data_IF_009478618562
#
_entry.id   IF_009478618562
#
_cell.length_a   1.000
_cell.length_b   1.000
_cell.length_c   1.000
_cell.angle_alpha   90.00
_cell.angle_beta   90.00
_cell.angle_gamma   90.00
#
_symmetry.space_group_name_H-M   'P 1'
#
loop_
_entity.id
_entity.type
_entity.pdbx_description
1 polymer ?
#
# COMPACT_ATOMS: atom_id res chain seq x y z
N UNK A 1 12.98 -31.44 -3.02
CA UNK A 1 14.22 -30.98 -3.14
C UNK A 1 15.67 -31.38 -1.95
N UNK A 2 16.66 -31.63 -2.59
CA UNK A 2 17.78 -31.53 -1.90
C UNK A 2 19.05 -31.05 -1.22
N UNK A 3 19.84 -31.00 -0.76
CA UNK A 3 20.93 -30.14 -0.51
C UNK A 3 21.65 -29.80 -2.04
N UNK A 4 21.80 -31.05 -2.64
CA UNK A 4 22.33 -31.15 -4.23
C UNK A 4 21.70 -30.62 -4.82
N UNK A 5 20.31 -30.86 -4.94
CA UNK A 5 19.49 -29.75 -5.85
C UNK A 5 19.77 -28.20 -5.62
N UNK A 6 19.91 -27.69 -4.42
CA UNK A 6 19.93 -26.39 -3.94
C UNK A 6 21.45 -25.95 -4.93
N UNK A 7 22.48 -26.92 -4.74
CA UNK A 7 23.96 -26.59 -4.87
C UNK A 7 23.82 -26.13 -6.84
N UNK A 8 22.95 -27.15 -7.41
CA UNK A 8 22.70 -26.90 -8.83
C UNK A 8 22.00 -26.16 -9.07
N UNK A 9 20.97 -25.03 -8.86
CA UNK A 9 20.71 -24.05 -8.62
C UNK A 9 21.80 -22.53 -8.32
N UNK A 10 22.14 -22.94 -7.34
CA UNK A 10 23.23 -22.01 -7.23
C UNK A 10 24.18 -21.73 -7.77
N UNK A 11 24.71 -22.56 -8.08
CA UNK A 11 25.85 -23.09 -9.50
C UNK A 11 25.30 -22.34 -10.64
N UNK A 12 24.24 -22.10 -10.73
CA UNK A 12 24.07 -21.34 -12.39
C UNK A 12 22.80 -19.45 -11.61
N UNK A 13 23.11 -19.17 -10.51
CA UNK A 13 23.07 -18.03 -9.87
C UNK A 13 23.94 -17.44 -9.63
N UNK A 14 23.90 -15.84 -9.95
CA UNK A 14 24.71 -14.56 -10.02
C UNK A 14 25.53 -14.74 -8.49
N UNK A 15 27.00 -14.70 -8.46
CA UNK A 15 27.93 -15.38 -7.46
C UNK A 15 27.16 -14.07 -6.77
N UNK A 16 27.35 -13.21 -6.65
CA UNK A 16 26.17 -11.73 -5.61
C UNK A 16 25.48 -11.83 -5.78
N UNK A 17 24.18 -13.02 -5.99
CA UNK A 17 23.29 -13.21 -5.43
C UNK A 17 23.44 -14.55 -3.90
N UNK A 18 24.37 -15.51 -4.53
CA UNK A 18 24.69 -16.85 -3.56
C UNK A 18 24.40 -16.99 -2.29
N UNK A 19 25.11 -16.38 -1.50
CA UNK A 19 24.95 -15.89 0.23
C UNK A 19 23.15 -15.93 0.25
N UNK A 20 22.50 -14.95 -0.62
CA UNK A 20 20.75 -14.42 -0.08
C UNK A 20 20.24 -15.89 -0.41
N UNK A 21 20.62 -16.35 -1.93
CA UNK A 21 20.44 -17.54 -2.28
C UNK A 21 20.12 -18.59 -1.44
N UNK A 22 21.03 -19.07 -0.51
CA UNK A 22 21.98 -20.09 0.18
C UNK A 22 20.74 -19.94 1.31
N UNK A 23 20.81 -18.33 1.84
CA UNK A 23 20.06 -18.26 3.64
C UNK A 23 18.33 -18.16 3.01
N UNK A 24 18.20 -18.49 1.85
CA UNK A 24 16.39 -18.45 1.72
C UNK A 24 16.68 -19.87 1.37
N UNK A 25 17.14 -20.91 0.69
CA UNK A 25 16.79 -21.79 0.52
C UNK A 25 17.14 -22.95 1.62
N UNK A 26 17.81 -22.77 2.62
CA UNK A 26 18.21 -23.10 3.62
C UNK A 26 16.91 -23.03 5.04
N UNK A 27 16.75 -22.12 4.73
CA UNK A 27 14.70 -21.27 5.40
C UNK A 27 14.07 -22.38 4.84
N UNK A 28 13.41 -22.64 3.99
CA UNK A 28 12.95 -23.49 3.13
C UNK A 28 13.41 -25.21 3.44
N UNK A 29 14.66 -25.73 3.27
CA UNK A 29 15.05 -26.85 3.46
C UNK A 29 14.33 -27.04 4.99
N UNK A 30 14.86 -25.88 5.77
CA UNK A 30 14.67 -26.63 7.10
C UNK A 30 13.23 -26.60 7.65
N UNK A 31 12.36 -25.85 6.80
CA UNK A 31 10.72 -25.75 7.09
C UNK A 31 10.41 -27.28 6.59
N UNK A 32 10.96 -27.37 5.36
CA UNK A 32 10.55 -28.99 4.79
C UNK A 32 10.90 -30.34 5.81
N UNK A 33 11.86 -30.06 6.89
CA UNK A 33 12.11 -31.25 7.65
C UNK A 33 11.51 -31.14 9.35
N UNK A 34 10.71 -30.29 9.20
CA UNK A 34 9.52 -29.60 10.09
C UNK A 34 9.61 -28.15 11.04
N UNK A 35 10.73 -27.48 10.77
CA UNK A 35 10.94 -26.53 11.46
C UNK A 35 9.64 -25.19 10.87
N UNK A 36 9.24 -24.26 11.99
CA UNK A 36 7.75 -23.53 12.11
C UNK A 36 8.49 -22.50 10.53
N UNK A 37 7.77 -22.78 9.67
CA UNK A 37 8.17 -21.29 8.27
C UNK A 37 6.62 -20.27 8.11
N UNK A 38 7.17 -19.14 9.21
CA UNK A 38 6.01 -18.06 9.06
C UNK A 38 6.10 -17.29 7.41
N UNK A 39 4.78 -16.71 7.25
CA UNK A 39 4.91 -15.80 6.07
C UNK A 39 5.55 -15.08 5.64
N UNK A 40 6.01 -14.28 6.32
CA UNK A 40 6.83 -13.31 6.13
C UNK A 40 8.18 -13.79 5.28
N UNK A 41 8.77 -14.86 6.13
CA UNK A 41 9.81 -15.69 5.85
C UNK A 41 9.80 -16.22 4.63
N UNK A 42 8.80 -17.33 4.60
CA UNK A 42 8.45 -18.11 2.86
C UNK A 42 8.06 -16.84 1.76
N UNK A 43 7.47 -15.44 2.01
CA UNK A 43 7.40 -14.48 1.17
C UNK A 43 9.21 -14.22 0.82
N UNK A 44 9.89 -13.32 1.70
CA UNK A 44 11.53 -13.22 1.21
C UNK A 44 11.78 -14.23 0.74
N UNK A 45 11.51 -15.75 0.89
CA UNK A 45 12.34 -16.59 0.43
C UNK A 45 11.81 -16.86 -1.16
N UNK A 46 11.08 -17.13 -1.39
CA UNK A 46 9.80 -17.11 -2.51
C UNK A 46 10.44 -15.50 -3.58
N UNK A 47 10.47 -14.52 -2.81
CA UNK A 47 10.90 -13.12 -3.82
C UNK A 47 12.33 -13.26 -3.89
N UNK A 48 13.11 -13.91 -3.32
CA UNK A 48 14.90 -14.06 -3.59
C UNK A 48 15.03 -14.94 -4.18
N UNK A 49 14.46 -15.57 -4.38
CA UNK A 49 14.64 -16.97 -5.14
C UNK A 49 13.87 -17.05 -6.47
N UNK A 50 12.97 -15.84 -6.61
CA UNK A 50 12.28 -16.18 -7.45
C UNK A 50 13.12 -15.18 -8.93
N UNK A 51 13.77 -13.72 -8.06
CA UNK A 51 14.43 -12.62 -8.66
C UNK A 51 15.69 -13.58 -9.30
N UNK A 52 16.31 -14.40 -8.49
CA UNK A 52 17.21 -15.16 -8.78
C UNK A 52 17.33 -15.68 -10.11
N UNK A 53 16.54 -16.73 -10.01
CA UNK A 53 15.31 -16.97 -11.38
C UNK A 53 15.35 -16.79 -12.45
N UNK A 54 15.16 -15.36 -12.15
CA UNK A 54 14.29 -14.60 -13.48
C UNK A 54 15.88 -13.71 -13.98
N UNK A 55 17.14 -13.75 -13.21
CA UNK A 55 18.03 -13.21 -13.85
C UNK A 55 18.85 -13.92 -14.50
N UNK A 56 18.87 -15.52 -13.66
CA UNK A 56 19.65 -16.46 -14.40
C UNK A 56 19.30 -16.95 -15.47
N UNK A 57 17.87 -16.85 -15.77
CA UNK A 57 17.06 -16.93 -17.00
C UNK A 57 17.51 -16.32 -18.13
N UNK A 58 17.39 -14.30 -17.79
CA UNK A 58 17.81 -13.35 -18.86
C UNK A 58 19.27 -13.24 -18.91
N UNK A 59 20.54 -13.86 -18.01
CA UNK A 59 21.61 -13.64 -18.75
C UNK A 59 22.37 -15.68 -19.17
N UNK A 60 21.50 -16.40 -18.91
CA UNK A 60 21.67 -17.97 -19.65
C UNK A 60 20.68 -18.03 -20.99
N UNK A 61 19.42 -17.46 -20.86
CA UNK A 61 18.74 -17.61 -22.28
C UNK A 61 18.48 -16.66 -22.62
N UNK A 62 18.28 -15.03 -22.21
CA UNK A 62 17.70 -14.31 -23.07
C UNK A 62 18.76 -13.28 -23.76
N UNK A 63 19.90 -12.54 -23.08
CA UNK A 63 20.69 -12.29 -23.14
C UNK A 63 21.59 -12.69 -24.71
N UNK A 64 22.06 -13.84 -24.44
CA UNK A 64 23.22 -14.80 -25.50
C UNK A 64 21.83 -14.46 -26.52
N UNK A 65 20.86 -15.28 -26.31
CA UNK A 65 19.94 -15.78 -27.96
C UNK A 65 18.97 -14.66 -28.34
N UNK A 66 18.39 -14.02 -27.48
CA UNK A 66 17.51 -13.12 -27.86
C UNK A 66 17.61 -11.67 -28.22
N UNK A 67 18.80 -11.30 -28.15
CA UNK A 67 18.66 -9.90 -28.28
C UNK A 67 19.58 -9.56 -30.05
N UNK A 68 19.01 -8.44 -30.08
CA UNK A 68 18.75 -7.82 -31.57
C UNK A 68 17.88 -8.91 -32.30
N UNK A 69 16.39 -10.07 -31.74
CA UNK A 69 15.71 -10.90 -32.39
C UNK A 69 14.16 -10.24 -32.05
N UNK A 70 13.60 -10.05 -33.41
CA UNK A 70 12.45 -9.27 -33.13
C UNK A 70 11.77 -10.46 -33.35
N UNK A 71 10.58 -10.15 -33.25
CA UNK A 71 8.87 -11.13 -32.90
C UNK A 71 8.84 -12.19 -34.33
N UNK A 72 8.53 -13.25 -34.18
CA UNK A 72 8.69 -14.25 -35.04
C UNK A 72 10.20 -14.81 -35.52
N UNK A 73 11.10 -14.66 -34.90
CA UNK A 73 12.67 -15.28 -34.74
C UNK A 73 11.78 -16.95 -34.00
N UNK A 74 12.61 -17.84 -34.65
CA UNK A 74 12.48 -18.99 -33.97
C UNK A 74 13.05 -19.24 -32.66
N UNK A 75 13.89 -18.88 -32.42
CA UNK A 75 14.67 -18.16 -30.58
C UNK A 75 13.55 -17.40 -29.64
N UNK A 76 12.90 -16.63 -30.17
CA UNK A 76 12.15 -15.67 -29.61
C UNK A 76 10.59 -16.23 -29.49
N UNK A 77 10.63 -16.89 -30.33
CA UNK A 77 8.85 -17.72 -30.36
C UNK A 77 9.29 -18.79 -29.35
N UNK A 78 10.55 -19.36 -29.06
CA UNK A 78 10.46 -20.77 -28.25
C UNK A 78 11.06 -19.78 -26.75
N UNK A 79 10.90 -18.52 -26.16
CA UNK A 79 11.26 -18.18 -25.15
C UNK A 79 9.58 -17.40 -24.87
N UNK A 80 9.00 -17.03 -25.83
CA UNK A 80 7.43 -16.67 -25.94
C UNK A 80 6.37 -18.16 -25.51
N UNK A 81 6.56 -19.41 -26.14
CA UNK A 81 6.46 -20.44 -25.99
C UNK A 81 6.10 -21.36 -24.82
N UNK A 82 7.65 -21.34 -23.97
CA UNK A 82 8.01 -21.21 -22.80
C UNK A 82 7.33 -20.25 -21.76
N UNK A 83 7.17 -19.14 -22.09
CA UNK A 83 6.89 -17.96 -21.07
C UNK A 83 7.29 -17.93 -19.71
N UNK A 84 8.45 -17.84 -19.71
CA UNK A 84 8.93 -18.13 -17.82
C UNK A 84 8.81 -16.59 -17.69
N UNK A 85 7.88 -16.57 -17.30
CA UNK A 85 8.14 -15.18 -16.13
C UNK A 85 8.56 -15.20 -14.57
N UNK A 86 7.91 -16.30 -13.90
CA UNK A 86 7.60 -16.97 -12.65
C UNK A 86 8.22 -18.48 -12.67
N UNK A 87 9.59 -18.43 -11.06
CA UNK A 87 9.46 -19.97 -10.82
C UNK A 87 8.29 -20.49 -10.51
N UNK A 88 7.29 -20.51 -10.02
CA UNK A 88 6.45 -21.65 -9.84
C UNK A 88 5.53 -21.89 -11.13
N UNK A 89 6.17 -21.67 -12.26
CA UNK A 89 5.75 -22.52 -13.65
C UNK A 89 6.61 -23.80 -14.14
N UNK A 90 7.57 -23.06 -13.51
CA UNK A 90 9.04 -24.05 -13.88
C UNK A 90 9.25 -25.66 -14.43
N UNK A 91 8.20 -26.15 -13.73
CA UNK A 91 7.65 -27.82 -13.57
C UNK A 91 6.69 -28.17 -14.87
N UNK A 92 6.20 -26.89 -15.13
CA UNK A 92 4.88 -26.86 -16.29
C UNK A 92 6.10 -26.65 -17.77
N UNK A 93 6.86 -25.71 -17.89
CA UNK A 93 7.23 -25.16 -18.47
C UNK A 93 8.59 -26.55 -18.94
N UNK A 94 9.52 -26.84 -18.15
CA UNK A 94 10.21 -28.33 -18.06
C UNK A 94 9.48 -28.78 -19.04
N UNK A 95 7.82 -29.35 -18.71
CA UNK A 95 7.30 -30.48 -19.30
C UNK A 95 6.93 -29.92 -20.88
N UNK A 96 6.75 -28.95 -21.09
CA UNK A 96 6.51 -28.48 -22.48
C UNK A 96 7.95 -28.75 -23.46
N UNK A 97 9.01 -28.00 -22.84
CA UNK A 97 10.18 -28.16 -23.49
C UNK A 97 10.84 -29.26 -23.81
N UNK A 98 10.25 -30.39 -23.00
CA UNK A 98 10.39 -32.17 -23.13
C UNK A 98 9.33 -32.34 -24.26
N UNK A 99 8.73 -31.64 -24.43
CA UNK A 99 7.21 -31.98 -25.70
C UNK A 99 7.40 -31.57 -27.04
N UNK A 100 8.44 -30.53 -26.81
CA UNK A 100 8.65 -29.90 -28.03
C UNK A 100 8.84 -30.62 -29.58
N UNK A 101 7.73 -30.00 -30.58
CA UNK A 101 7.44 -30.61 -31.65
C UNK A 101 7.70 -30.19 -32.38
N UNK A 102 8.79 -30.75 -34.13
CA UNK A 102 9.56 -29.81 -34.99
C UNK A 102 8.54 -28.59 -34.94
N UNK A 103 7.67 -28.48 -35.55
CA UNK A 103 6.71 -27.43 -36.09
C UNK A 103 5.36 -27.65 -34.85
N UNK A 104 4.77 -26.60 -34.40
CA UNK A 104 3.87 -26.51 -33.82
C UNK A 104 2.92 -24.93 -34.37
N UNK A 105 2.04 -25.16 -34.23
CA UNK A 105 1.15 -23.99 -35.08
C UNK A 105 0.51 -23.74 -33.34
N UNK A 106 0.53 -22.46 -32.85
CA UNK A 106 0.62 -22.39 -31.59
C UNK A 106 -0.50 -20.71 -31.99
N UNK A 107 -1.45 -20.78 -32.01
CA UNK A 107 -2.37 -19.69 -32.07
C UNK A 107 -2.59 -18.96 -33.58
N UNK A 108 -2.77 -17.58 -33.48
CA UNK A 108 -3.21 -16.60 -34.44
C UNK A 108 -1.91 -16.32 -35.39
N UNK A 109 -0.58 -16.87 -35.35
CA UNK A 109 0.47 -16.34 -35.89
C UNK A 109 0.93 -17.32 -36.45
N UNK A 110 1.90 -17.01 -37.43
CA UNK A 110 2.72 -18.73 -38.23
C UNK A 110 3.14 -19.28 -37.47
N UNK A 111 3.38 -20.74 -38.29
CA UNK A 111 4.01 -22.24 -36.94
C UNK A 111 5.64 -21.33 -36.71
N UNK A 112 5.68 -21.75 -35.53
CA UNK A 112 6.70 -21.77 -34.64
C UNK A 112 7.52 -23.07 -35.43
N UNK A 113 8.55 -22.38 -35.97
CA UNK A 113 9.41 -23.94 -36.19
C UNK A 113 10.37 -24.10 -35.30
N UNK A 114 10.08 -24.32 -34.31
CA UNK A 114 11.31 -25.12 -33.39
C UNK A 114 12.28 -25.99 -33.86
N UNK A 115 12.08 -26.51 -34.93
CA UNK A 115 13.35 -27.52 -35.41
C UNK A 115 14.75 -26.48 -35.95
N UNK A 116 13.99 -25.33 -36.05
CA UNK A 116 15.25 -23.92 -36.37
C UNK A 116 16.04 -23.45 -35.16
N UNK A 117 15.26 -23.52 -33.99
CA UNK A 117 15.68 -23.03 -32.81
C UNK A 117 17.65 -23.82 -32.44
N UNK A 118 18.48 -22.95 -32.22
CA UNK A 118 19.74 -23.26 -31.65
C UNK A 118 19.64 -24.62 -30.87
N UNK A 119 20.52 -25.49 -30.82
CA UNK A 119 20.54 -27.05 -29.65
C UNK A 119 21.02 -26.46 -28.69
N UNK A 120 21.85 -25.47 -28.66
CA UNK A 120 22.87 -25.24 -27.65
C UNK A 120 21.99 -23.78 -26.20
N UNK A 121 20.62 -23.09 -27.40
CA UNK A 121 19.56 -22.62 -26.71
C UNK A 121 18.99 -23.88 -25.80
N UNK A 122 17.95 -24.57 -26.95
CA UNK A 122 17.00 -25.56 -25.94
C UNK A 122 18.08 -26.10 -25.30
N UNK A 123 19.59 -26.76 -24.83
CA UNK A 123 20.12 -26.91 -23.78
C UNK A 123 20.52 -25.96 -22.52
N UNK A 124 20.38 -25.11 -22.70
CA UNK A 124 20.35 -23.87 -22.10
C UNK A 124 19.15 -23.83 -21.25
N UNK A 125 18.20 -23.44 -21.82
CA UNK A 125 16.57 -23.70 -21.20
C UNK A 125 16.40 -24.32 -20.28
N UNK A 126 16.55 -25.99 -21.00
CA UNK A 126 17.15 -27.27 -20.31
C UNK A 126 17.70 -26.75 -18.94
N UNK A 127 18.59 -26.53 -18.43
CA UNK A 127 19.79 -26.75 -17.35
C UNK A 127 19.20 -25.31 -16.65
N UNK A 128 18.35 -24.37 -16.71
CA UNK A 128 17.71 -23.28 -16.27
C UNK A 128 16.43 -24.09 -15.35
N UNK A 129 15.52 -24.83 -16.56
CA UNK A 129 14.42 -25.36 -15.64
C UNK A 129 14.23 -26.43 -14.88
N UNK A 130 15.47 -27.51 -14.99
CA UNK A 130 15.64 -28.58 -14.23
C UNK A 130 16.54 -28.13 -13.18
N UNK A 131 17.23 -27.00 -13.05
CA UNK A 131 17.61 -26.39 -11.80
C UNK A 131 17.15 -25.76 -11.01
N UNK A 132 15.72 -25.41 -11.20
CA UNK A 132 14.78 -24.61 -10.76
C UNK A 132 13.08 -25.20 -10.46
N UNK A 133 13.43 -26.68 -11.14
CA UNK A 133 11.85 -27.37 -10.79
C UNK A 133 12.05 -27.76 -9.66
N UNK A 134 12.87 -28.36 -9.11
CA UNK A 134 12.90 -29.15 -7.17
C UNK A 134 12.45 -27.66 -6.20
N UNK A 135 12.96 -26.60 -7.28
CA UNK A 135 12.83 -25.70 -5.91
C UNK A 135 11.23 -24.83 -6.09
N UNK A 136 10.81 -24.85 -7.03
CA UNK A 136 9.06 -25.02 -7.88
C UNK A 136 8.36 -25.62 -6.98
N UNK A 137 8.31 -27.41 -6.79
CA UNK A 137 7.88 -27.99 -6.25
C UNK A 137 7.84 -27.63 -4.58
N UNK A 138 9.06 -27.22 -3.83
CA UNK A 138 9.52 -27.30 -2.50
C UNK A 138 8.51 -25.86 -2.46
N UNK A 139 8.85 -24.67 -2.96
CA UNK A 139 7.70 -23.92 -2.52
C UNK A 139 5.87 -23.87 -2.56
N UNK A 140 5.99 -24.66 -3.43
CA UNK A 140 4.12 -25.47 -3.55
C UNK A 140 3.70 -26.21 -2.55
N UNK A 141 4.32 -27.28 -2.14
CA UNK A 141 4.78 -27.83 -1.08
C UNK A 141 4.30 -27.36 0.47
N UNK A 142 5.61 -26.28 0.94
CA UNK A 142 5.64 -25.20 1.93
C UNK A 142 4.56 -24.54 1.48
N UNK A 143 4.15 -24.13 1.02
CA UNK A 143 2.66 -23.16 0.85
C UNK A 143 1.57 -23.79 2.18
N UNK A 144 1.24 -24.81 2.25
CA UNK A 144 0.36 -25.35 3.24
C UNK A 144 0.81 -25.89 3.97
N UNK A 145 1.87 -25.88 5.02
CA UNK A 145 2.73 -25.31 5.73
C UNK A 145 2.83 -24.30 6.44
N UNK A 146 2.56 -23.22 5.91
CA UNK A 146 3.08 -21.78 6.28
C UNK A 146 2.02 -21.92 7.52
N UNK A 147 3.13 -21.57 8.58
CA UNK A 147 2.35 -20.80 9.78
C UNK A 147 1.49 -19.60 9.79
N UNK A 148 0.42 -19.58 9.79
CA UNK A 148 -0.40 -18.37 10.07
C UNK A 148 -0.39 -17.58 11.63
N UNK A 149 -0.37 -15.82 10.92
CA UNK A 149 -0.08 -15.50 12.67
C UNK A 149 1.80 -14.78 12.16
N UNK A 150 1.64 -13.31 13.40
CA UNK A 150 3.01 -12.70 12.96
C UNK A 150 4.09 -14.21 13.67
N UNK A 151 5.29 -13.42 13.11
CA UNK A 151 6.37 -14.67 13.69
C UNK A 151 6.78 -13.53 15.25
N UNK A 152 6.99 -14.75 16.19
CA UNK A 152 7.16 -14.29 17.55
C UNK A 152 8.40 -13.92 17.59
N UNK A 153 8.34 -12.31 18.17
CA UNK A 153 9.80 -11.28 17.90
C UNK A 153 10.29 -12.10 19.27
N UNK A 154 11.34 -12.61 18.68
CA UNK A 154 12.07 -13.59 20.24
C UNK A 154 13.48 -12.94 20.31
N UNK A 155 13.20 -11.58 19.68
CA UNK A 155 14.23 -10.25 19.83
C UNK A 155 14.02 -10.27 21.26
N UNK A 156 14.78 -10.36 22.66
CA UNK A 156 15.03 -9.22 23.88
C UNK A 156 14.66 -7.31 23.06
N UNK A 157 13.02 -7.10 23.94
CA UNK A 157 13.13 -5.96 23.42
C UNK A 157 14.67 -4.71 23.65
N UNK A 158 14.98 -4.04 22.96
CA UNK A 158 15.82 -2.73 23.34
C UNK A 158 15.32 -2.13 24.18
N UNK A 159 16.15 -2.10 25.02
CA UNK A 159 16.21 -1.51 26.48
C UNK A 159 15.84 -0.05 26.61
N UNK A 160 16.51 0.81 25.44
CA UNK A 160 16.22 1.77 25.23
C UNK A 160 14.69 2.07 24.49
N UNK A 161 14.55 1.34 23.33
CA UNK A 161 13.37 1.61 23.11
C UNK A 161 12.11 1.36 23.82
N UNK A 162 12.40 0.41 24.74
CA UNK A 162 11.51 0.49 25.98
C UNK A 162 11.38 1.47 26.77
N UNK A 163 12.62 2.59 27.53
CA UNK A 163 12.82 3.52 27.72
C UNK A 163 12.32 4.57 27.69
N UNK A 164 12.33 4.77 26.09
CA UNK A 164 11.33 6.01 24.92
C UNK A 164 10.22 5.55 25.01
N UNK A 165 9.23 4.30 25.28
CA UNK A 165 8.18 4.23 25.34
C UNK A 165 7.63 4.94 26.75
N UNK A 166 7.94 4.15 27.65
CA UNK A 166 7.72 4.97 28.81
C UNK A 166 8.02 5.94 29.19
N UNK A 167 9.05 7.09 28.39
CA UNK A 167 9.20 8.32 29.00
C UNK A 167 7.86 9.10 28.27
N UNK A 168 7.08 8.57 27.27
CA UNK A 168 6.06 8.82 26.59
C UNK A 168 4.62 9.33 27.83
N UNK A 169 3.87 11.08 27.26
CA UNK A 169 3.15 11.25 28.21
C UNK A 169 2.08 11.47 27.31
N UNK A 170 0.54 11.67 28.09
CA UNK A 170 -0.37 12.07 27.15
C UNK A 170 -0.60 13.47 26.38
N UNK A 171 -0.80 13.30 25.20
CA UNK A 171 -1.10 14.41 24.47
C UNK A 171 -2.69 15.24 25.17
N UNK A 172 -3.15 16.77 25.35
CA UNK A 172 -3.98 17.23 25.88
C UNK A 172 -5.05 17.24 24.99
N UNK A 173 -4.29 17.19 23.61
CA UNK A 173 -5.83 17.22 22.63
C UNK A 173 -6.25 15.69 22.19
N UNK A 174 -5.50 15.29 21.69
CA UNK A 174 -5.90 13.88 21.55
C UNK A 174 -5.77 12.31 22.65
N UNK A 175 -5.50 13.05 23.47
CA UNK A 175 -4.99 11.73 24.32
C UNK A 175 -4.24 10.45 23.89
N UNK A 176 -3.09 11.02 23.04
CA UNK A 176 -2.65 9.75 22.39
C UNK A 176 -0.94 9.70 23.66
N UNK A 177 -0.38 8.85 23.84
CA UNK A 177 1.11 8.90 24.00
C UNK A 177 2.26 9.85 22.86
N UNK A 178 3.05 10.63 23.26
CA UNK A 178 3.29 11.62 22.55
C UNK A 178 4.67 11.52 23.64
N UNK A 179 5.95 11.63 23.00
CA UNK A 179 7.31 12.14 23.10
C UNK A 179 7.12 12.90 23.85
N UNK A 180 8.34 13.86 24.57
CA UNK A 180 8.23 15.16 25.15
C UNK A 180 9.25 15.86 24.43
N UNK A 181 9.51 17.15 24.26
CA UNK A 181 10.51 18.17 23.58
C UNK A 181 11.24 18.14 25.40
N UNK A 182 12.95 18.88 25.27
CA UNK A 182 13.57 18.82 25.99
C UNK A 182 12.54 19.94 27.26
N UNK A 183 11.85 21.01 27.15
CA UNK A 183 11.31 21.87 27.22
C UNK A 183 9.84 21.31 28.46
N UNK A 184 9.83 19.46 28.12
CA UNK A 184 8.63 19.26 29.29
C UNK A 184 7.50 19.04 28.34
N UNK A 185 7.40 20.06 26.87
CA UNK A 185 6.12 20.06 25.88
C UNK A 185 5.85 19.23 24.91
N UNK A 186 5.06 18.70 24.85
CA UNK A 186 4.45 17.50 23.35
C UNK A 186 5.13 18.33 22.11
N UNK A 187 5.93 16.86 21.86
CA UNK A 187 6.54 17.14 20.47
C UNK A 187 5.45 17.46 19.39
N UNK A 188 5.87 18.11 18.15
CA UNK A 188 5.29 17.68 17.00
C UNK A 188 4.28 16.09 16.23
N UNK A 189 3.33 16.43 16.26
CA UNK A 189 2.15 15.13 15.97
C UNK A 189 0.88 15.55 15.19
N UNK A 190 0.67 14.07 14.82
CA UNK A 190 -1.01 14.50 14.48
C UNK A 190 -0.76 14.99 12.56
N UNK A 191 0.49 15.51 12.27
CA UNK A 191 1.16 15.91 11.08
C UNK A 191 0.24 15.04 9.96
N UNK A 192 0.21 15.38 8.73
CA UNK A 192 0.12 14.66 7.40
C UNK A 192 1.15 14.96 6.64
N UNK A 193 1.63 13.71 6.13
CA UNK A 193 3.09 13.94 4.91
C UNK A 193 2.14 14.53 3.74
N UNK A 194 2.55 15.07 3.18
CA UNK A 194 2.18 15.79 1.87
C UNK A 194 3.17 15.96 1.12
N UNK A 195 2.68 16.19 -0.57
CA UNK A 195 4.39 16.10 -1.39
C UNK A 195 4.38 14.87 -1.79
N UNK A 196 4.80 15.05 -3.26
CA UNK A 196 4.79 13.20 -3.99
C UNK A 196 6.02 12.41 -4.06
N UNK A 197 6.37 11.79 -3.10
CA UNK A 197 7.81 11.52 -2.67
C UNK A 197 7.61 10.38 -3.51
N UNK A 198 8.72 9.91 -4.52
CA UNK A 198 8.90 9.14 -5.43
C UNK A 198 9.71 8.32 -4.52
N UNK A 199 10.18 6.65 -4.57
CA UNK A 199 10.89 6.22 -3.60
C UNK A 199 12.33 6.56 -4.31
N UNK A 200 13.21 6.63 -3.29
CA UNK A 200 14.18 7.40 -4.00
C UNK A 200 14.74 8.57 -4.18
N UNK A 201 13.88 9.49 -3.84
CA UNK A 201 13.91 10.65 -3.83
C UNK A 201 13.67 11.47 -2.76
N UNK A 202 15.06 12.46 -2.72
CA UNK A 202 14.70 13.30 -1.16
C UNK A 202 14.43 14.77 -1.30
N UNK A 203 13.80 15.13 -0.75
CA UNK A 203 13.50 16.65 -0.76
C UNK A 203 12.13 17.15 -1.44
N UNK A 204 10.96 16.07 -1.28
CA UNK A 204 9.53 17.12 -1.42
C UNK A 204 8.65 16.76 -0.78
N UNK A 205 8.77 16.82 0.85
CA UNK A 205 7.43 16.24 1.42
C UNK A 205 7.76 17.30 2.69
N UNK A 206 6.69 17.57 2.84
CA UNK A 206 6.97 18.63 3.86
C UNK A 206 5.02 18.40 4.87
N UNK A 207 5.59 18.36 5.73
CA UNK A 207 4.22 18.33 7.25
C UNK A 207 3.21 19.43 6.73
N UNK A 208 1.83 18.78 6.54
CA UNK A 208 0.36 19.91 6.35
C UNK A 208 -0.20 19.34 8.03
N UNK A 209 -0.36 19.98 8.60
CA UNK A 209 -1.11 20.37 10.06
C UNK A 209 -0.27 19.38 11.30
N UNK A 210 -0.49 20.49 12.46
CA UNK A 210 -0.40 19.90 13.28
C UNK A 210 -1.49 19.55 14.32
N UNK A 211 -1.29 18.22 15.60
CA UNK A 211 -1.78 18.03 16.33
C UNK A 211 -2.69 20.03 16.99
N UNK A 212 -3.73 20.10 17.72
CA UNK A 212 -3.78 21.71 18.42
C UNK A 212 -3.15 21.15 19.93
N UNK A 213 -2.39 20.49 20.26
CA UNK A 213 -2.13 19.64 21.33
C UNK A 213 -0.57 19.59 21.54
N UNK A 214 0.12 19.96 20.66
CA UNK A 214 1.58 20.47 20.05
C UNK A 214 2.26 21.64 20.90
N UNK A 215 3.51 21.78 21.91
CA UNK A 215 3.62 22.46 22.16
C UNK A 215 2.76 23.10 23.63
N UNK A 216 1.67 22.32 24.08
CA UNK A 216 1.06 22.02 25.47
C UNK A 216 2.02 20.96 26.57
N UNK A 217 1.78 21.49 27.90
CA UNK A 217 1.89 20.14 28.72
C UNK A 217 1.42 19.32 28.57
N UNK A 218 1.73 18.19 29.00
CA UNK A 218 1.10 16.89 28.62
C UNK A 218 -0.14 16.85 30.06
N UNK A 219 -1.32 16.25 29.30
CA UNK A 219 -2.64 16.27 29.84
C UNK A 219 -2.20 15.91 31.55
N UNK A 220 -1.09 15.26 32.09
CA UNK A 220 -1.01 14.42 33.28
C UNK A 220 -0.67 15.98 34.39
N UNK A 221 -0.24 16.90 33.38
CA UNK A 221 0.55 17.80 34.20
C UNK A 221 0.02 19.15 34.26
N UNK A 222 -0.51 19.39 33.14
CA UNK A 222 -1.53 20.65 32.97
C UNK A 222 -2.99 20.16 31.78
N UNK A 223 -4.07 20.58 32.40
CA UNK A 223 -5.23 20.96 31.41
C UNK A 223 -5.82 21.40 30.30
N UNK A 224 -4.59 22.49 30.49
CA UNK A 224 -4.63 23.68 29.76
C UNK A 224 -4.96 23.39 28.04
N UNK A 225 -4.45 22.77 27.75
CA UNK A 225 -4.14 22.32 26.35
C UNK A 225 -5.58 21.57 25.59
N UNK A 226 -6.20 21.14 26.68
CA UNK A 226 -7.42 20.60 26.50
C UNK A 226 -8.69 21.59 26.96
N UNK A 227 -8.80 22.57 27.38
CA UNK A 227 -9.67 23.70 28.02
C UNK A 227 -9.23 24.61 26.15
N UNK A 228 -8.03 24.61 25.71
CA UNK A 228 -7.80 25.14 25.02
C UNK A 228 -8.67 24.90 23.44
N UNK A 229 -8.46 23.55 23.75
CA UNK A 229 -8.74 22.31 22.32
C UNK A 229 -10.69 22.90 22.34
N UNK A 230 -11.12 22.78 23.71
CA UNK A 230 -12.50 22.70 23.83
C UNK A 230 -12.90 24.29 23.28
N UNK A 231 -12.59 25.23 23.83
CA UNK A 231 -12.89 26.62 23.56
C UNK A 231 -12.72 26.40 21.91
N UNK A 232 -11.79 26.02 21.30
CA UNK A 232 -11.54 25.84 19.44
C UNK A 232 -12.96 25.27 19.03
N UNK A 233 -13.42 24.13 19.60
CA UNK A 233 -14.14 23.32 19.44
C UNK A 233 -15.64 23.80 19.18
N UNK A 234 -15.80 24.74 20.34
CA UNK A 234 -16.85 25.60 20.83
C UNK A 234 -17.17 26.33 19.67
N UNK A 235 -15.81 27.09 19.12
CA UNK A 235 -16.42 27.87 17.56
C UNK A 235 -16.83 27.17 16.39
N UNK A 236 -16.29 26.29 16.27
CA UNK A 236 -16.48 25.26 15.31
C UNK A 236 -18.12 24.59 15.48
N UNK A 237 -18.35 24.64 16.39
CA UNK A 237 -19.72 23.96 16.56
C UNK A 237 -20.68 25.63 16.40
N UNK A 238 -20.25 26.54 16.56
CA UNK A 238 -21.27 27.46 16.40
C UNK A 238 -21.40 27.79 15.08
N UNK A 239 -20.02 27.83 14.35
CA UNK A 239 -20.49 27.55 12.89
C UNK A 239 -20.87 26.95 11.93
N UNK A 240 -20.95 25.22 12.48
CA UNK A 240 -21.43 24.37 12.22
C UNK A 240 -23.01 24.50 11.96
N UNK A 241 -23.24 24.98 13.68
CA UNK A 241 -24.67 25.21 13.90
C UNK A 241 -25.64 26.18 12.71
N UNK A 242 -24.72 27.61 12.56
CA UNK A 242 -25.26 28.46 11.63
C UNK A 242 -25.11 27.81 10.32
N UNK A 243 -24.32 27.44 9.58
CA UNK A 243 -24.42 26.24 8.29
C UNK A 243 -25.57 25.74 8.31
N UNK A 244 -25.47 24.86 9.40
CA UNK A 244 -27.19 23.59 9.33
C UNK A 244 -28.26 24.57 9.23
N UNK A 245 -28.30 25.45 9.97
CA UNK A 245 -30.07 26.31 10.28
C UNK A 245 -29.71 27.45 8.94
N UNK A 246 -28.66 27.75 7.77
CA UNK A 246 -28.71 27.96 6.43
C UNK A 246 -29.18 26.60 5.46
N UNK A 247 -28.76 25.88 5.69
CA UNK A 247 -29.09 24.72 4.74
C UNK A 247 -30.60 24.68 5.15
N UNK A 248 -30.91 24.21 6.50
CA UNK A 248 -32.13 23.80 6.88
C UNK A 248 -33.31 24.70 6.32
N UNK A 249 -32.79 25.89 5.76
CA UNK A 249 -33.88 27.25 5.79
C UNK A 249 -33.92 27.29 4.13
N UNK A 250 -33.20 26.16 3.26
CA UNK A 250 -33.37 26.12 1.83
C UNK A 250 -33.37 27.25 0.89
N UNK A 251 -32.09 27.69 0.87
CA UNK A 251 -31.87 28.90 0.48
C UNK A 251 -32.20 28.81 -1.33
N UNK A 252 -32.87 29.64 -1.86
CA UNK A 252 -33.02 29.56 -2.80
C UNK A 252 -31.73 29.54 -4.11
N UNK A 253 -30.63 29.51 -3.36
CA UNK A 253 -29.58 29.32 -4.16
C UNK A 253 -28.18 28.97 -3.27
N UNK A 254 -27.93 27.82 -3.76
CA UNK A 254 -26.55 26.86 -3.26
C UNK A 254 -25.16 27.57 -3.68
N UNK A 255 -24.70 27.91 -2.72
CA UNK A 255 -23.67 28.03 -3.85
C UNK A 255 -21.93 27.34 -3.28
N UNK A 256 -21.41 26.67 -4.06
CA UNK A 256 -20.40 25.14 -3.65
C UNK A 256 -19.51 25.84 -4.61
N UNK A 257 -18.11 24.80 -4.41
CA UNK A 257 -16.94 24.89 -5.25
C UNK A 257 -16.51 23.54 -5.40
N UNK A 258 -15.85 23.13 -6.47
CA UNK A 258 -14.95 21.86 -6.58
C UNK A 258 -13.24 22.53 -7.48
N UNK A 259 -12.61 21.49 -7.26
CA UNK A 259 -11.33 21.33 -7.97
C UNK A 259 -11.36 20.76 -8.74
N UNK A 260 -11.24 21.29 -9.60
CA UNK A 260 -10.89 20.47 -11.26
C UNK A 260 -10.06 20.56 -11.61
N UNK A 261 -9.28 19.49 -11.65
CA UNK A 261 -7.36 19.24 -12.23
C UNK A 261 -7.08 18.46 -10.78
N UNK A 262 -5.46 18.52 -10.96
CA UNK A 262 -4.86 17.84 -10.04
C UNK A 262 -3.37 18.50 -9.93
N UNK A 263 -3.12 19.29 -9.21
CA UNK A 263 -1.94 19.38 -8.62
C UNK A 263 -1.86 20.90 -8.60
N UNK A 264 -0.59 21.70 -9.31
CA UNK A 264 -0.70 23.71 -9.09
C UNK A 264 -1.27 23.71 -10.05
N UNK A 265 -1.81 22.80 -11.60
CA UNK A 265 -3.13 23.41 -12.08
C UNK A 265 -4.68 23.34 -12.04
N UNK A 266 -4.55 22.65 -10.41
CA UNK A 266 -6.05 22.38 -9.95
C UNK A 266 -6.56 23.68 -10.00
N UNK A 267 -7.72 23.77 -10.88
CA UNK A 267 -8.85 25.29 -10.38
C UNK A 267 -9.62 25.08 -9.89
N UNK A 268 -10.04 26.12 -9.16
CA UNK A 268 -11.37 26.45 -8.28
C UNK A 268 -12.90 26.20 -9.20
N UNK A 269 -13.49 25.61 -9.50
CA UNK A 269 -14.66 25.95 -10.17
C UNK A 269 -15.41 26.28 -9.14
N UNK A 270 -15.82 27.32 -9.51
CA UNK A 270 -17.62 28.12 -8.59
C UNK A 270 -18.55 27.59 -8.91
N UNK A 271 -19.76 26.98 -8.42
CA UNK A 271 -20.91 27.27 -9.12
C UNK A 271 -22.06 27.66 -7.92
N UNK A 272 -23.05 27.97 -8.16
CA UNK A 272 -24.57 28.00 -7.93
C UNK A 272 -25.45 26.99 -8.30
N UNK A 273 -26.25 26.47 -7.65
CA UNK A 273 -27.16 25.51 -7.87
C UNK A 273 -28.38 26.21 -7.44
N UNK A 274 -29.60 26.63 -7.84
CA UNK A 274 -30.39 27.31 -7.90
C UNK A 274 -31.90 26.57 -6.82
N UNK A 275 -33.01 26.77 -6.69
CA UNK A 275 -34.30 25.62 -6.69
C UNK A 275 -35.39 26.03 -7.70
N UNK A 276 -35.47 25.07 -8.60
CA UNK A 276 -36.20 24.83 -9.90
C UNK A 276 -37.78 24.44 -9.52
N UNK A 277 -38.09 24.46 -8.31
CA UNK A 277 -39.53 24.36 -7.90
C UNK A 277 -40.12 23.00 -8.37
N UNK A 278 -39.02 22.12 -8.90
CA UNK A 278 -39.89 20.31 -9.06
C UNK A 278 -40.15 19.97 -7.32
N UNK A 279 -40.68 18.69 -8.15
CA UNK A 279 -40.67 17.57 -7.17
C UNK A 279 -39.74 17.61 -5.91
N UNK A 280 -40.18 17.80 -4.60
CA UNK A 280 -38.59 18.09 -3.53
C UNK A 280 -38.09 16.65 -3.56
N UNK A 281 -38.55 15.48 -3.90
CA UNK A 281 -38.12 14.16 -3.58
C UNK A 281 -37.36 14.05 -5.47
N UNK A 282 -37.34 14.80 -6.36
CA UNK A 282 -36.98 14.76 -7.58
C UNK A 282 -36.34 16.23 -8.22
N UNK A 283 -35.31 17.12 -7.44
CA UNK A 283 -35.27 17.96 -7.85
C UNK A 283 -33.72 17.62 -9.29
N UNK A 284 -33.60 17.38 -10.04
CA UNK A 284 -33.11 16.76 -11.17
C UNK A 284 -32.48 18.47 -11.88
N UNK A 285 -31.42 18.78 -11.65
CA UNK A 285 -30.64 20.00 -12.28
C UNK A 285 -30.29 19.58 -13.41
N UNK A 286 -30.31 20.17 -14.68
CA UNK A 286 -29.57 20.48 -16.06
C UNK A 286 -28.96 22.12 -15.61
N UNK A 287 -26.84 22.01 -16.02
CA UNK A 287 -26.63 22.92 -16.03
C UNK A 287 -27.10 23.99 -16.77
N UNK A 288 -27.01 25.20 -16.86
CA UNK A 288 -27.15 25.95 -17.77
C UNK A 288 -26.57 25.59 -19.78
N UNK A 289 -27.41 25.38 -20.43
CA UNK A 289 -26.61 24.34 -21.68
C UNK A 289 -25.68 24.45 -22.00
N UNK A 290 -23.98 23.72 -22.28
CA UNK A 290 -23.12 24.09 -22.43
C UNK A 290 -22.09 23.17 -22.30
N UNK A 291 -22.27 22.59 -20.44
CA UNK A 291 -21.32 21.79 -19.85
C UNK A 291 -22.38 20.27 -19.45
N UNK A 292 -22.11 18.86 -20.48
CA UNK A 292 -22.07 17.46 -19.62
C UNK A 292 -20.89 17.64 -18.67
N UNK A 293 -21.47 17.39 -17.20
CA UNK A 293 -20.97 17.02 -16.18
C UNK A 293 -22.33 16.19 -15.51
N UNK A 294 -22.07 15.14 -15.16
CA UNK A 294 -22.79 14.21 -14.70
C UNK A 294 -23.55 14.49 -13.63
N UNK A 295 -23.34 15.65 -12.48
CA UNK A 295 -23.39 15.77 -11.15
C UNK A 295 -24.98 16.10 -11.03
N UNK A 296 -25.26 14.97 -10.04
CA UNK A 296 -26.43 14.66 -9.81
C UNK A 296 -27.12 15.75 -9.29
N UNK A 297 -28.82 15.21 -8.58
CA UNK A 297 -29.75 16.39 -8.30
C UNK A 297 -29.39 17.74 -7.15
N UNK A 298 -30.20 18.58 -7.13
CA UNK A 298 -29.60 18.99 -5.95
C UNK A 298 -30.32 19.19 -4.83
N UNK A 299 -31.73 18.02 -5.04
CA UNK A 299 -32.20 17.62 -3.89
C UNK A 299 -31.19 16.31 -2.96
N UNK A 300 -30.55 15.52 -3.74
CA UNK A 300 -29.77 14.58 -3.26
C UNK A 300 -28.27 15.29 -2.97
N UNK A 301 -27.97 16.22 -3.72
CA UNK A 301 -26.64 17.26 -2.67
C UNK A 301 -26.95 18.06 -1.10
N UNK A 302 -28.36 18.55 -0.92
CA UNK A 302 -28.80 18.81 -0.13
C UNK A 302 -29.34 18.38 0.91
N UNK A 303 -29.96 16.94 0.95
CA UNK A 303 -30.22 16.25 1.98
C UNK A 303 -28.92 15.65 2.32
N UNK A 304 -27.82 15.06 1.06
CA UNK A 304 -26.68 14.87 1.83
C UNK A 304 -25.88 15.39 2.00
N UNK A 305 -25.95 16.35 2.19
CA UNK A 305 -25.14 18.19 3.09
C UNK A 305 -25.81 18.44 4.24
N UNK A 306 -26.98 17.69 4.48
CA UNK A 306 -27.61 18.18 5.59
C UNK A 306 -27.18 16.98 6.59
N UNK A 307 -27.55 15.25 6.02
CA UNK A 307 -27.08 14.77 6.40
C UNK A 307 -25.71 14.42 6.95
N UNK A 308 -24.69 14.72 6.42
CA UNK A 308 -23.37 14.86 6.84
C UNK A 308 -23.14 15.84 7.63
N UNK A 309 -23.80 16.97 7.76
CA UNK A 309 -23.71 18.31 8.26
C UNK A 309 -24.19 17.79 9.81
N UNK A 310 -25.22 17.08 10.04
CA UNK A 310 -25.81 16.73 11.30
C UNK A 310 -25.10 15.49 11.54
N UNK A 311 -24.55 14.45 11.00
CA UNK A 311 -23.67 13.57 11.64
C UNK A 311 -22.27 14.11 12.13
N UNK A 312 -21.55 14.89 11.24
CA UNK A 312 -20.32 15.94 12.04
C UNK A 312 -20.79 16.78 12.94
N UNK A 313 -22.03 17.61 12.96
CA UNK A 313 -22.34 18.05 14.29
C UNK A 313 -22.39 16.94 15.78
N UNK A 314 -23.23 15.87 15.27
CA UNK A 314 -23.31 15.22 15.92
C UNK A 314 -22.02 14.68 16.79
N UNK A 315 -21.25 13.90 15.83
CA UNK A 315 -19.48 13.82 16.22
C UNK A 315 -19.07 14.79 17.10
N UNK A 316 -18.78 16.42 16.62
CA UNK A 316 -18.34 16.82 17.05
C UNK A 316 -19.08 17.27 18.44
N UNK A 317 -20.38 17.45 19.04
CA UNK A 317 -20.73 17.36 20.25
C UNK A 317 -20.19 16.28 21.18
N UNK A 318 -20.33 14.77 20.50
CA UNK A 318 -19.86 13.59 21.19
C UNK A 318 -18.50 14.46 21.93
N UNK A 319 -17.50 14.32 20.59
CA UNK A 319 -16.30 14.80 21.18
C UNK A 319 -15.69 16.37 22.24
N UNK A 320 -16.83 17.16 22.17
CA UNK A 320 -16.84 18.26 23.01
C UNK A 320 -17.52 17.83 24.50
N UNK A 321 -18.21 16.59 24.50
CA UNK A 321 -19.05 16.27 26.05
C UNK A 321 -17.90 15.48 26.88
N UNK A 322 -16.61 15.35 25.96
CA UNK A 322 -15.79 13.83 26.64
C UNK A 322 -14.67 14.87 26.62
N UNK A 323 -14.42 15.61 26.56
CA UNK A 323 -13.64 16.96 26.35
C UNK A 323 -14.23 18.23 28.21
N UNK A 324 -15.23 18.11 28.18
CA UNK A 324 -16.11 18.53 28.92
C UNK A 324 -15.52 18.06 30.10
N UNK A 325 -15.64 16.66 29.95
CA UNK A 325 -15.65 15.73 31.13
C UNK A 325 -14.29 15.28 31.61
N UNK A 326 -13.60 15.27 30.78
CA UNK A 326 -12.08 15.40 30.88
C UNK A 326 -11.73 16.25 31.84
N UNK A 327 -11.93 17.86 31.52
CA UNK A 327 -11.25 19.03 31.92
C UNK A 327 -12.01 18.93 33.72
N UNK A 328 -13.29 18.61 33.43
CA UNK A 328 -14.19 18.13 34.92
C UNK A 328 -13.41 17.29 35.86
N UNK A 329 -12.91 16.06 34.99
CA UNK A 329 -12.72 14.95 36.44
C UNK A 329 -10.87 15.25 36.34
N UNK A 330 -10.37 16.43 35.49
CA UNK A 330 -9.27 16.46 35.82
C UNK A 330 -8.77 16.59 37.07
N UNK A 331 -7.26 15.69 37.70
CA UNK A 331 -6.76 16.39 38.57
C UNK A 331 -5.46 16.22 38.64
N UNK A 332 -4.74 17.43 38.89
CA UNK A 332 -2.99 17.48 38.53
C UNK A 332 -2.31 16.21 39.41
N UNK A 333 -2.13 15.63 38.55
CA UNK A 333 -0.67 14.55 39.67
C UNK A 333 0.59 14.89 39.85
N UNK A 334 0.74 14.85 40.81
CA UNK A 334 2.02 15.45 41.22
C UNK A 334 3.37 15.18 40.24
N UNK A 335 3.96 16.22 39.72
CA UNK A 335 5.17 15.46 39.03
C UNK A 335 6.37 15.10 39.46
#
# INVERSE_FOLDING_TARGET
>A
MTHADADKFLALVAPERRDRCRAALDKLLSAAEGSPLYNVDYKDAKETLGRAFEEMWSARVRAPWLHGKGFGHPQSSLDSHLNVYQLHNTPGQLKKLNRLKPATKVGYHKEHRFDEVDPAMVAACRECLEAAAPLAELVKELKGKVVKGRKPNNSQPDPEALAKEAAKRTCPCCFRAMALTNAGRVVKHGWRESGGRRAGSYGNVWHVGECFGVGYEPYEVSCQGTKDYYAALLKVEAKMVEALAKLEARPAKLHGSYQKGWGRNAETVKFTLEDDGGDPENLTWRDKPGHDNPAGSYAYNLKGRLDQAKAELKMLRADLATLAKAVADWKPRAA
#
